data_IF_647317568204
#
_entry.id   IF_647317568204
#
_cell.length_a   1.000
_cell.length_b   1.000
_cell.length_c   1.000
_cell.angle_alpha   90.00
_cell.angle_beta   90.00
_cell.angle_gamma   90.00
#
_symmetry.space_group_name_H-M   'P 1'
#
loop_
_entity.id
_entity.type
_entity.pdbx_description
1 polymer ?
#
# COMPACT_ATOMS: atom_id res chain seq x y z
N UNK A 1 0.49 8.86 16.28
CA UNK A 1 1.63 8.48 16.91
C UNK A 1 2.32 7.77 15.40
N UNK A 2 3.99 7.70 15.16
CA UNK A 2 4.57 7.65 13.84
C UNK A 2 5.78 6.81 13.67
N UNK A 3 5.72 5.68 13.11
CA UNK A 3 6.79 5.00 13.91
C UNK A 3 7.63 4.84 12.18
N UNK A 4 8.47 4.29 12.05
CA UNK A 4 9.58 3.41 10.73
C UNK A 4 10.55 2.42 11.00
N UNK A 5 10.50 1.89 10.24
CA UNK A 5 11.40 0.59 10.37
C UNK A 5 12.70 1.28 9.44
N UNK A 6 14.03 0.29 9.50
CA UNK A 6 15.12 1.07 9.44
C UNK A 6 15.88 -0.31 9.06
N UNK A 7 17.35 -0.12 8.09
CA UNK A 7 18.27 -0.81 7.79
C UNK A 7 19.55 -0.41 7.96
N UNK A 8 20.12 -0.89 8.64
CA UNK A 8 21.86 -0.56 8.38
C UNK A 8 22.70 -1.97 8.42
N UNK A 9 24.03 -1.58 7.38
CA UNK A 9 24.93 -2.57 7.35
C UNK A 9 25.75 -3.32 8.81
N UNK A 10 26.01 -2.20 9.50
CA UNK A 10 26.55 -2.64 10.74
C UNK A 10 25.28 -3.00 12.15
N UNK A 11 24.36 -1.79 11.98
CA UNK A 11 23.55 -1.93 13.56
C UNK A 11 22.23 -2.87 13.21
N UNK A 12 22.27 -4.00 12.30
CA UNK A 12 21.03 -4.12 11.76
C UNK A 12 19.69 -3.73 11.18
N UNK A 13 18.62 -4.28 11.41
CA UNK A 13 17.30 -3.77 11.78
C UNK A 13 17.03 -2.93 12.79
N UNK A 14 16.29 -1.67 13.22
CA UNK A 14 15.26 -1.22 13.67
C UNK A 14 14.45 -0.66 13.92
N UNK A 15 13.52 -0.19 14.78
CA UNK A 15 11.94 0.37 14.90
C UNK A 15 12.57 1.66 15.64
N UNK A 16 12.15 3.21 14.88
CA UNK A 16 12.18 3.82 15.46
C UNK A 16 10.85 5.16 15.59
N UNK A 17 10.85 5.66 16.84
CA UNK A 17 9.54 6.75 16.62
C UNK A 17 10.56 8.03 16.06
N UNK A 18 9.06 8.39 15.62
CA UNK A 18 9.09 9.60 14.66
C UNK A 18 8.93 11.09 15.26
N UNK A 19 9.71 11.68 15.86
CA UNK A 19 9.66 13.03 16.46
C UNK A 19 10.19 14.24 15.60
N UNK A 20 9.52 14.98 14.91
CA UNK A 20 9.58 15.72 14.15
C UNK A 20 10.67 15.69 12.26
N UNK A 21 11.97 15.97 12.69
CA UNK A 21 12.80 15.80 11.92
C UNK A 21 14.04 14.79 12.23
N UNK A 22 13.68 13.85 13.43
CA UNK A 22 14.45 13.31 14.35
C UNK A 22 13.54 11.76 14.63
N UNK A 23 14.39 11.16 14.46
CA UNK A 23 13.82 9.46 14.77
C UNK A 23 14.55 9.09 16.27
N UNK A 24 14.22 8.40 17.33
CA UNK A 24 14.27 7.76 18.07
C UNK A 24 14.14 6.49 18.37
N UNK A 25 15.55 5.86 18.01
CA UNK A 25 15.43 4.45 18.05
C UNK A 25 14.79 3.74 18.98
N UNK A 26 14.05 2.60 19.17
CA UNK A 26 13.46 1.59 19.98
C UNK A 26 14.76 0.86 20.30
N UNK A 27 14.56 0.37 21.75
CA UNK A 27 15.34 -1.06 22.31
C UNK A 27 14.73 -2.21 21.88
N UNK A 28 15.75 -3.16 21.46
CA UNK A 28 15.43 -4.35 21.69
C UNK A 28 13.81 -4.91 20.80
N UNK A 29 13.51 -4.11 19.72
CA UNK A 29 12.62 -4.07 18.43
C UNK A 29 13.59 -3.90 17.57
N UNK A 30 13.52 -5.25 16.38
CA UNK A 30 13.99 -4.94 15.26
C UNK A 30 12.84 -4.88 13.91
N UNK A 31 11.57 -5.12 14.60
CA UNK A 31 10.42 -4.82 13.28
C UNK A 31 8.80 -4.24 13.84
N UNK A 32 8.28 -3.61 13.81
CA UNK A 32 7.30 -3.55 13.94
C UNK A 32 6.16 -4.66 14.12
N UNK A 33 6.17 -5.23 13.48
CA UNK A 33 5.74 -7.11 13.74
C UNK A 33 6.09 -7.47 15.16
N UNK A 34 7.32 -7.49 15.45
CA UNK A 34 7.71 -8.02 16.68
C UNK A 34 7.20 -7.07 18.00
N UNK A 35 6.95 -5.70 17.83
CA UNK A 35 6.66 -4.43 18.64
C UNK A 35 4.80 -5.04 19.00
N UNK A 36 4.00 -5.02 17.63
CA UNK A 36 3.01 -5.74 17.44
C UNK A 36 2.44 -6.65 18.37
N UNK A 37 3.62 -7.58 17.96
CA UNK A 37 2.65 -9.35 18.98
C UNK A 37 3.19 -8.85 20.23
N UNK A 38 4.46 -8.25 20.95
CA UNK A 38 4.77 -7.95 22.14
C UNK A 38 3.21 -7.08 23.05
N UNK A 39 2.23 -5.83 22.10
CA UNK A 39 1.21 -5.31 22.65
C UNK A 39 -0.04 -5.95 23.03
N UNK A 40 -0.06 -7.01 21.70
CA UNK A 40 -0.48 -8.74 21.62
C UNK A 40 -0.53 -9.03 22.78
N UNK A 41 0.85 -9.33 23.51
CA UNK A 41 0.95 -10.63 24.30
C UNK A 41 0.59 -9.95 25.66
N UNK A 42 1.03 -8.56 25.82
CA UNK A 42 0.79 -7.56 26.76
C UNK A 42 -0.73 -7.23 26.56
N UNK A 43 -1.65 -7.42 26.12
CA UNK A 43 -2.45 -6.76 26.18
C UNK A 43 -3.11 -4.82 26.15
N UNK A 44 -2.04 -4.61 25.82
CA UNK A 44 -1.82 -2.98 25.73
C UNK A 44 -2.10 -2.72 24.01
N UNK A 45 -1.82 -1.01 24.15
CA UNK A 45 -1.88 -0.80 22.60
C UNK A 45 -0.38 -0.28 22.02
N UNK A 46 0.12 0.17 21.45
CA UNK A 46 1.54 0.35 20.61
C UNK A 46 1.65 2.18 21.60
N UNK A 47 0.57 2.71 21.49
CA UNK A 47 0.90 4.20 22.01
C UNK A 47 1.61 4.10 23.09
N UNK A 48 1.14 3.58 24.19
CA UNK A 48 1.48 2.69 25.60
C UNK A 48 2.50 1.75 25.50
N UNK A 49 2.62 1.11 24.29
CA UNK A 49 3.79 0.47 24.86
C UNK A 49 5.15 1.18 23.73
N UNK A 50 4.76 1.85 23.10
CA UNK A 50 6.71 2.21 22.38
C UNK A 50 7.18 3.56 23.47
N UNK A 51 6.82 3.91 24.36
CA UNK A 51 7.41 5.22 25.32
C UNK A 51 8.16 4.49 26.46
N UNK A 52 7.78 3.14 26.20
CA UNK A 52 8.33 2.88 27.47
C UNK A 52 9.70 1.63 26.74
N UNK A 53 10.30 1.52 25.86
CA UNK A 53 11.11 1.19 24.68
C UNK A 53 12.15 2.20 23.99
N UNK A 54 11.88 3.44 24.46
CA UNK A 54 12.62 4.52 23.41
C UNK A 54 14.06 4.64 23.94
N UNK A 55 15.00 4.79 23.11
CA UNK A 55 16.19 4.60 23.50
C UNK A 55 16.89 6.06 23.79
N UNK A 56 18.38 5.82 23.94
CA UNK A 56 18.61 7.77 24.07
C UNK A 56 19.21 7.59 22.53
N UNK A 57 19.51 6.89 21.70
CA UNK A 57 20.01 7.06 20.42
C UNK A 57 18.91 7.88 19.60
N UNK A 58 19.77 9.22 19.07
CA UNK A 58 18.66 9.80 17.81
C UNK A 58 18.94 9.64 16.68
N UNK A 59 18.90 9.89 15.57
CA UNK A 59 19.09 9.66 14.39
C UNK A 59 18.29 11.60 13.51
N UNK A 60 18.99 11.66 12.65
CA UNK A 60 18.11 12.86 11.81
C UNK A 60 17.44 12.38 10.88
N UNK A 61 16.26 12.44 10.53
CA UNK A 61 15.50 11.62 9.49
C UNK A 61 15.69 12.25 8.60
N UNK A 62 15.93 13.59 7.75
CA UNK A 62 16.67 13.89 6.60
C UNK A 62 17.43 12.98 5.64
N UNK A 63 18.56 13.04 6.37
CA UNK A 63 19.51 12.16 5.20
C UNK A 63 19.62 11.01 5.02
N UNK A 64 18.36 10.19 6.05
CA UNK A 64 17.64 8.88 5.46
C UNK A 64 16.57 9.02 4.93
N UNK A 65 15.70 9.63 5.21
CA UNK A 65 14.29 10.05 3.86
C UNK A 65 15.08 10.23 2.64
N UNK A 66 16.01 10.98 2.21
CA UNK A 66 17.01 11.72 1.22
C UNK A 66 17.69 10.34 0.44
N UNK A 67 17.97 9.09 1.27
CA UNK A 67 18.80 7.92 1.14
C UNK A 67 20.49 8.32 1.06
N UNK A 68 20.36 9.83 2.13
CA UNK A 68 21.79 10.25 2.12
C UNK A 68 22.90 9.37 3.56
N UNK A 69 22.03 8.32 3.85
CA UNK A 69 23.04 8.37 4.52
C UNK A 69 23.28 6.32 4.61
N UNK A 70 23.88 5.58 5.54
CA UNK A 70 24.10 4.23 5.80
C UNK A 70 22.63 3.83 6.44
N UNK A 71 22.08 4.36 7.00
CA UNK A 71 20.13 3.98 7.21
C UNK A 71 19.39 3.93 6.00
N UNK A 72 18.88 2.76 5.81
CA UNK A 72 17.76 2.98 4.50
C UNK A 72 16.72 2.97 5.55
N UNK A 73 15.25 2.75 4.62
CA UNK A 73 14.23 3.00 4.95
C UNK A 73 13.64 1.47 4.68
N UNK A 74 13.16 0.50 5.42
CA UNK A 74 12.07 0.01 5.02
C UNK A 74 11.13 0.08 4.94
N UNK A 75 9.63 -1.12 4.19
CA UNK A 75 8.58 -0.35 4.44
C UNK A 75 8.27 -0.91 5.83
N UNK A 76 6.93 0.26 5.91
CA UNK A 76 6.44 0.37 7.85
C UNK A 76 5.86 -0.63 8.36
N UNK A 77 5.72 -1.83 7.52
CA UNK A 77 5.58 -3.57 8.09
C UNK A 77 5.63 -4.29 6.94
N UNK A 78 6.49 -5.21 7.79
CA UNK A 78 6.35 -6.75 6.84
C UNK A 78 6.94 -7.50 7.92
N UNK A 79 6.39 -9.32 6.96
CA UNK A 79 7.17 -9.72 8.37
C UNK A 79 8.53 -10.28 7.86
N UNK A 80 9.60 -10.25 9.25
CA UNK A 80 10.77 -10.03 9.22
C UNK A 80 11.89 -11.17 8.85
N UNK A 81 11.12 -12.00 8.89
CA UNK A 81 12.06 -13.47 8.37
C UNK A 81 11.28 -14.32 7.25
N UNK A 82 10.27 -13.98 6.75
CA UNK A 82 9.68 -14.64 5.81
C UNK A 82 9.24 -14.01 4.86
N UNK A 83 9.14 -13.62 3.87
CA UNK A 83 7.92 -12.87 2.98
C UNK A 83 6.62 -13.67 2.49
N UNK A 84 6.56 -15.00 2.57
CA UNK A 84 5.59 -15.59 2.16
C UNK A 84 4.49 -15.56 3.58
N UNK A 85 4.66 -15.30 4.51
CA UNK A 85 4.18 -14.71 5.61
C UNK A 85 3.49 -13.28 5.49
N UNK A 86 3.54 -12.44 4.09
CA UNK A 86 3.27 -11.11 4.63
C UNK A 86 2.47 -11.54 3.22
N UNK A 87 1.08 -11.32 3.09
CA UNK A 87 -0.22 -11.08 2.05
C UNK A 87 -0.40 -10.03 1.62
N UNK A 88 -0.28 -9.29 0.56
CA UNK A 88 -0.81 -7.82 -0.15
C UNK A 88 -1.47 -8.33 -1.13
N UNK A 89 -2.66 -7.28 -0.87
CA UNK A 89 -3.76 -7.73 -1.16
C UNK A 89 -4.43 -6.03 -1.69
N UNK A 90 -5.65 -5.59 -2.49
CA UNK A 90 -5.87 -4.21 -2.34
C UNK A 90 -7.97 -4.45 -2.54
N UNK A 91 -8.65 -3.91 -2.88
CA UNK A 91 -9.57 -3.33 -2.95
C UNK A 91 -9.42 -2.09 -4.16
N UNK A 92 -10.29 -2.39 -5.46
CA UNK A 92 -10.40 -1.14 -6.39
C UNK A 92 -12.11 -0.79 -6.24
N UNK A 93 -12.49 0.02 -7.32
CA UNK A 93 -13.76 0.59 -7.36
C UNK A 93 -13.92 1.24 -5.78
N UNK A 94 -13.22 1.51 -4.91
CA UNK A 94 -13.79 2.26 -3.52
C UNK A 94 -14.48 3.87 -4.52
N UNK A 95 -13.51 4.47 -5.28
CA UNK A 95 -13.48 5.78 -5.62
C UNK A 95 -14.19 6.04 -6.79
N UNK A 96 -14.97 7.15 -6.77
CA UNK A 96 -15.97 7.31 -7.91
C UNK A 96 -15.13 7.86 -9.23
N UNK A 97 -13.93 7.97 -9.01
CA UNK A 97 -12.84 8.54 -10.62
C UNK A 97 -12.32 6.98 -11.31
N UNK A 98 -11.92 6.43 -9.94
CA UNK A 98 -11.71 4.96 -10.12
C UNK A 98 -12.73 3.94 -11.09
N UNK A 99 -14.17 4.20 -10.55
CA UNK A 99 -15.03 3.84 -11.15
C UNK A 99 -15.10 4.30 -12.38
N UNK A 100 -15.32 5.16 -12.68
CA UNK A 100 -15.34 6.40 -14.24
C UNK A 100 -13.89 6.24 -14.98
N UNK A 101 -12.75 5.54 -14.25
CA UNK A 101 -11.75 5.41 -15.34
C UNK A 101 -12.01 4.19 -15.48
N UNK A 102 -12.37 3.07 -15.19
CA UNK A 102 -12.56 1.89 -15.38
C UNK A 102 -13.81 1.97 -16.52
N UNK A 103 -14.71 2.47 -16.25
CA UNK A 103 -15.92 2.68 -17.32
C UNK A 103 -15.06 2.99 -18.74
N UNK A 104 -14.50 4.03 -18.64
CA UNK A 104 -14.15 4.41 -20.01
C UNK A 104 -12.78 3.64 -20.69
N UNK A 105 -12.57 2.65 -19.85
CA UNK A 105 -11.55 1.56 -20.43
C UNK A 105 -12.39 0.49 -21.07
N UNK A 106 -13.32 0.00 -20.74
CA UNK A 106 -14.01 -0.83 -21.23
C UNK A 106 -15.47 -0.73 -21.88
N UNK A 107 -15.74 0.99 -22.30
CA UNK A 107 -17.19 0.86 -22.41
C UNK A 107 -17.36 0.67 -23.89
N UNK A 108 -16.00 0.85 -25.08
CA UNK A 108 -16.40 0.22 -26.47
C UNK A 108 -16.83 -1.24 -26.49
N UNK A 109 -16.75 -1.97 -25.09
CA UNK A 109 -17.00 -3.37 -25.36
C UNK A 109 -18.71 -3.79 -25.31
N UNK A 110 -19.59 -2.58 -24.35
CA UNK A 110 -20.47 -2.82 -23.59
C UNK A 110 -21.73 -1.94 -24.85
N UNK A 111 -22.44 -2.72 -25.58
CA UNK A 111 -23.15 -1.96 -26.42
C UNK A 111 -24.38 -0.92 -25.81
N UNK A 112 -24.14 -0.37 -25.02
CA UNK A 112 -25.06 1.28 -24.29
C UNK A 112 -25.52 0.26 -22.99
N UNK A 113 -24.83 -0.15 -22.04
CA UNK A 113 -25.06 -0.85 -21.18
C UNK A 113 -24.23 0.20 -20.11
N UNK A 114 -24.68 -0.19 -18.53
CA UNK A 114 -23.62 -0.10 -17.73
C UNK A 114 -22.01 -0.95 -17.60
N UNK A 115 -20.84 -1.10 -17.77
CA UNK A 115 -20.01 -2.08 -17.36
C UNK A 115 -20.17 -2.74 -16.13
N UNK A 116 -19.48 -3.63 -15.86
CA UNK A 116 -19.73 -4.55 -14.79
C UNK A 116 -18.76 -3.78 -13.32
N UNK A 117 -17.66 -3.34 -13.77
CA UNK A 117 -17.04 -1.95 -13.08
C UNK A 117 -18.21 -1.02 -11.80
N UNK A 118 -18.99 -0.77 -13.31
CA UNK A 118 -19.81 0.46 -12.62
C UNK A 118 -20.97 0.22 -12.26
N UNK A 119 -21.49 -1.17 -12.06
CA UNK A 119 -22.38 -2.12 -11.88
C UNK A 119 -21.86 -2.34 -10.55
N UNK A 120 -20.97 -2.62 -9.89
CA UNK A 120 -20.21 -2.86 -8.75
C UNK A 120 -19.73 -1.86 -7.69
N UNK A 121 -19.61 -0.93 -8.18
CA UNK A 121 -19.39 0.27 -8.10
C UNK A 121 -20.90 0.75 -7.11
N UNK A 122 -21.84 0.91 -7.88
CA UNK A 122 -23.21 1.37 -7.72
C UNK A 122 -23.65 0.84 -6.04
N UNK A 123 -23.26 -0.66 -6.32
CA UNK A 123 -23.53 -2.00 -5.36
C UNK A 123 -22.69 -0.81 -4.03
N UNK A 124 -21.42 -0.68 -4.51
CA UNK A 124 -20.97 -0.15 -2.74
C UNK A 124 -21.62 1.00 -2.59
N UNK A 125 -21.82 1.76 -3.64
CA UNK A 125 -22.82 3.17 -2.79
C UNK A 125 -23.93 2.55 -2.03
N UNK A 126 -24.57 2.09 -2.69
CA UNK A 126 -26.17 1.26 -2.11
C UNK A 126 -25.70 0.63 -0.63
N UNK A 127 -24.84 -0.02 -0.66
CA UNK A 127 -24.67 -1.01 0.39
C UNK A 127 -23.18 -1.22 1.23
N UNK A 128 -22.40 -0.14 0.71
CA UNK A 128 -20.88 -0.12 1.42
C UNK A 128 -20.38 0.36 2.70
N UNK A 129 -21.88 1.53 3.65
CA UNK A 129 -21.52 1.80 4.61
C UNK A 129 -22.68 0.79 5.58
N UNK A 130 -22.74 -0.24 5.81
CA UNK A 130 -24.03 -1.09 6.71
C UNK A 130 -24.01 -0.07 8.51
N UNK A 131 -25.12 -0.67 8.97
CA UNK A 131 -24.84 0.19 10.20
C UNK A 131 -24.05 -0.86 10.71
N UNK A 132 -23.59 -0.42 12.36
CA UNK A 132 -22.76 -0.97 13.35
C UNK A 132 -22.98 -2.35 13.39
N UNK A 133 -22.47 -3.28 13.07
CA UNK A 133 -22.66 -4.93 13.72
C UNK A 133 -23.54 -5.42 12.22
N UNK A 134 -23.80 -4.91 11.34
CA UNK A 134 -23.93 -5.52 10.15
C UNK A 134 -23.13 -5.94 8.85
N UNK A 135 -23.09 -6.83 7.86
CA UNK A 135 -22.44 -6.59 6.91
C UNK A 135 -22.96 -6.30 5.54
N UNK A 136 -22.19 -5.19 5.50
CA UNK A 136 -22.55 -4.88 3.76
C UNK A 136 -22.12 -5.07 2.38
N UNK A 137 -22.30 -4.90 1.97
CA UNK A 137 -22.28 -5.37 -0.08
C UNK A 137 -20.32 -5.60 -0.35
N UNK A 138 -20.09 -6.46 -0.62
CA UNK A 138 -18.80 -7.11 -1.00
C UNK A 138 -18.38 -6.54 -2.16
N UNK A 139 -17.07 -5.79 -1.59
CA UNK A 139 -15.87 -4.88 -2.53
C UNK A 139 -15.93 -5.50 -3.54
N UNK A 140 -14.76 -4.98 -4.81
CA UNK A 140 -14.06 -5.58 -5.69
C UNK A 140 -12.24 -5.95 -4.49
N UNK A 141 -11.89 -7.76 -4.95
CA UNK A 141 -10.69 -7.86 -4.16
C UNK A 141 -9.86 -8.19 -4.98
N UNK A 142 -8.51 -8.03 -5.12
CA UNK A 142 -7.93 -9.03 -5.65
C UNK A 142 -6.08 -9.38 -4.60
N UNK A 143 -5.33 -10.05 -5.41
CA UNK A 143 -4.26 -10.57 -4.51
C UNK A 143 -3.03 -9.31 -5.30
N UNK A 144 -2.52 -8.91 -4.48
CA UNK A 144 -1.03 -8.27 -5.31
C UNK A 144 0.07 -9.24 -5.33
N UNK A 145 0.39 -9.91 -4.15
CA UNK A 145 1.79 -10.50 -4.34
C UNK A 145 1.95 -11.01 -2.82
N UNK A 146 3.42 -11.43 -2.25
CA UNK A 146 3.40 -11.22 -0.95
C UNK A 146 4.83 -10.30 -0.57
N UNK A 147 5.29 -10.37 0.48
CA UNK A 147 6.37 -9.59 1.48
C UNK A 147 7.48 -9.35 -0.11
N UNK A 148 7.72 -10.46 -1.04
CA UNK A 148 8.86 -9.90 -1.73
C UNK A 148 8.61 -9.19 -2.96
N UNK A 149 7.31 -8.50 -3.27
CA UNK A 149 6.93 -7.75 -4.17
C UNK A 149 6.83 -6.44 -3.69
N UNK A 150 7.22 -6.05 -2.12
CA UNK A 150 7.00 -4.41 -1.40
C UNK A 150 8.25 -4.13 -1.52
N UNK A 151 8.38 -2.69 -1.63
CA UNK A 151 9.59 -1.79 -1.62
C UNK A 151 9.21 -0.65 -0.93
N UNK A 152 10.47 -0.28 -0.43
CA UNK A 152 10.13 0.88 0.60
C UNK A 152 10.18 1.99 -0.13
N UNK A 153 10.32 2.95 0.85
CA UNK A 153 10.55 4.46 0.23
C UNK A 153 11.97 4.91 -0.47
N UNK A 154 11.96 5.62 -1.41
CA UNK A 154 13.12 5.38 -2.31
C UNK A 154 13.72 4.16 -3.36
N UNK A 155 12.91 3.21 -2.76
CA UNK A 155 13.34 2.23 -3.68
C UNK A 155 12.66 2.38 -5.07
N UNK A 156 13.31 1.39 -6.43
CA UNK A 156 12.45 1.95 -7.26
C UNK A 156 11.37 0.47 -7.69
N UNK A 157 10.34 1.09 -8.12
CA UNK A 157 9.50 0.10 -8.85
C UNK A 157 9.94 -0.43 -10.29
N UNK A 158 9.44 -1.54 -10.17
CA UNK A 158 10.33 -2.26 -11.44
C UNK A 158 9.06 -2.31 -12.48
N UNK A 159 9.41 -1.64 -13.98
CA UNK A 159 9.09 -2.32 -14.96
C UNK A 159 9.76 -3.12 -15.68
N UNK A 160 8.86 -4.31 -15.61
CA UNK A 160 9.73 -5.91 -16.46
C UNK A 160 9.40 -5.61 -17.69
N UNK A 161 9.90 -6.23 -18.89
CA UNK A 161 9.81 -6.16 -20.37
C UNK A 161 8.84 -6.97 -20.69
N UNK A 162 7.86 -7.90 -20.03
CA UNK A 162 7.06 -8.18 -20.74
C UNK A 162 5.37 -6.70 -20.25
N UNK A 163 5.85 -6.11 -19.10
CA UNK A 163 4.58 -5.29 -18.82
C UNK A 163 4.49 -4.14 -20.20
N UNK A 164 3.04 -3.76 -20.12
CA UNK A 164 2.65 -2.90 -21.20
C UNK A 164 2.82 -1.12 -21.01
N UNK A 165 2.68 -1.02 -19.20
CA UNK A 165 2.84 0.02 -18.87
C UNK A 165 3.29 -0.11 -17.06
N UNK A 166 3.55 0.74 -16.60
CA UNK A 166 3.66 0.77 -15.31
C UNK A 166 3.02 2.65 -14.93
N UNK A 167 1.87 2.48 -14.03
CA UNK A 167 1.51 3.71 -13.26
C UNK A 167 1.63 3.66 -12.05
N UNK A 168 1.64 4.77 -11.22
CA UNK A 168 1.04 4.54 -9.89
C UNK A 168 -0.34 4.69 -9.12
N UNK A 169 -0.75 3.71 -8.46
CA UNK A 169 -1.92 4.41 -7.90
C UNK A 169 -1.72 4.57 -6.54
N UNK A 170 -2.04 5.97 -6.39
CA UNK A 170 -1.85 6.26 -4.82
C UNK A 170 -2.91 5.95 -3.81
N UNK A 171 -2.78 5.37 -2.79
CA UNK A 171 -3.70 4.88 -1.79
C UNK A 171 -2.95 4.96 -0.57
N UNK A 172 -4.23 4.56 0.31
CA UNK A 172 -3.58 4.38 1.62
C UNK A 172 -3.99 2.71 1.96
N UNK A 173 -2.79 2.25 2.54
CA UNK A 173 -2.75 1.02 2.95
C UNK A 173 -2.99 0.70 4.92
N UNK A 174 -4.25 -0.48 4.91
CA UNK A 174 -3.89 -0.74 6.33
C UNK A 174 -3.11 -1.89 6.55
N UNK A 175 -2.58 -1.65 7.09
CA UNK A 175 -1.46 -2.98 7.89
C UNK A 175 -1.98 -3.42 9.30
N UNK A 176 -1.88 -5.01 9.03
CA UNK A 176 -2.59 -6.15 10.00
C UNK A 176 -1.68 -6.75 10.18
N UNK A 177 -1.35 -7.42 11.42
CA UNK A 177 -1.16 -9.08 12.24
C UNK A 177 -2.44 -9.85 12.67
N UNK A 178 -1.78 -11.32 12.72
CA UNK A 178 -2.54 -11.93 13.22
C UNK A 178 -2.00 -12.74 14.04
N UNK A 179 -3.07 -12.42 15.10
CA UNK A 179 -2.42 -13.22 16.45
C UNK A 179 -2.12 -14.75 16.53
N UNK A 180 -1.70 -15.41 17.37
CA UNK A 180 -2.09 -17.12 17.64
C UNK A 180 -3.16 -17.47 18.04
N UNK A 181 -4.41 -16.70 18.16
CA UNK A 181 -5.56 -17.38 18.44
C UNK A 181 -6.29 -16.86 17.02
N UNK A 182 -5.90 -16.34 16.16
CA UNK A 182 -6.36 -16.18 14.88
C UNK A 182 -7.22 -14.95 14.85
N UNK A 183 -7.25 -13.80 15.95
CA UNK A 183 -7.67 -12.40 15.80
C UNK A 183 -6.66 -11.62 14.99
N UNK A 184 -7.60 -10.86 14.30
CA UNK A 184 -7.01 -9.79 13.26
C UNK A 184 -6.48 -8.58 14.08
N UNK A 185 -5.62 -7.86 14.21
CA UNK A 185 -4.98 -6.51 14.87
C UNK A 185 -4.44 -5.55 13.84
N UNK A 186 -5.29 -4.52 13.39
CA UNK A 186 -4.83 -3.65 12.91
C UNK A 186 -4.07 -2.91 13.99
N UNK A 187 -2.54 -3.09 13.28
CA UNK A 187 -1.62 -2.03 13.60
C UNK A 187 -1.58 -0.57 13.78
N UNK A 188 -1.75 -0.30 12.27
CA UNK A 188 -2.36 1.48 11.81
C UNK A 188 -2.25 1.40 10.18
N UNK A 189 -2.09 2.55 9.36
CA UNK A 189 -2.15 2.43 8.28
C UNK A 189 -0.72 3.34 7.44
N UNK A 190 -0.74 2.91 6.28
CA UNK A 190 0.74 4.07 5.89
C UNK A 190 -0.01 4.48 4.48
N UNK A 191 1.00 5.27 3.84
CA UNK A 191 0.71 5.84 2.55
C UNK A 191 1.40 4.30 1.46
N UNK A 192 0.85 4.69 0.43
CA UNK A 192 1.49 3.26 -0.23
C UNK A 192 0.93 3.75 -1.98
N UNK A 193 2.13 3.10 -2.96
CA UNK A 193 1.87 3.05 -4.20
C UNK A 193 0.93 1.20 -4.55
N UNK A 194 0.12 1.34 -4.96
CA UNK A 194 -0.28 0.26 -5.30
C UNK A 194 0.49 -0.52 -6.43
N UNK A 195 0.55 0.33 -7.55
CA UNK A 195 1.21 0.48 -8.90
C UNK A 195 1.11 -0.79 -9.96
N UNK A 196 0.75 -0.70 -10.98
CA UNK A 196 -0.19 -1.29 -11.78
C UNK A 196 -0.15 -1.38 -13.25
N UNK A 197 -0.47 -2.20 -14.19
CA UNK A 197 -0.38 -2.17 -15.78
C UNK A 197 -1.54 -2.22 -16.07
N UNK A 198 -1.86 -0.59 -16.54
CA UNK A 198 -3.21 -0.83 -16.90
C UNK A 198 -3.81 -1.04 -18.55
N UNK A 199 -2.63 -0.95 -19.47
CA UNK A 199 -2.70 -1.19 -20.44
C UNK A 199 -3.09 -2.88 -20.66
N UNK A 200 -2.35 -3.58 -19.27
CA UNK A 200 -2.62 -4.98 -19.54
C UNK A 200 -4.06 -5.20 -18.85
N UNK A 201 -4.89 -4.15 -18.12
CA UNK A 201 -6.09 -4.22 -17.40
C UNK A 201 -7.06 -4.14 -18.91
N UNK A 202 -6.37 -2.74 -19.32
CA UNK A 202 -7.82 -2.44 -19.94
C UNK A 202 -7.92 -3.14 -21.37
N UNK A 203 -6.99 -4.53 -21.95
CA UNK A 203 -7.20 -5.53 -23.08
C UNK A 203 -8.20 -6.58 -22.37
N UNK A 204 -8.69 -6.41 -21.35
CA UNK A 204 -9.60 -7.54 -21.06
C UNK A 204 -10.15 -7.02 -19.27
N UNK A 205 -10.98 -7.49 -18.61
CA UNK A 205 -11.25 -7.70 -17.20
C UNK A 205 -10.96 -8.74 -16.34
N UNK A 206 -10.74 -9.64 -17.22
CA UNK A 206 -9.92 -10.72 -16.79
C UNK A 206 -8.42 -10.78 -16.53
N UNK A 207 -7.73 -9.53 -17.55
CA UNK A 207 -5.99 -9.20 -16.75
C UNK A 207 -6.15 -8.71 -15.62
N UNK A 208 -7.07 -7.94 -15.16
CA UNK A 208 -6.94 -6.89 -13.89
C UNK A 208 -6.20 -7.96 -12.73
N UNK A 209 -6.23 -9.61 -12.93
CA UNK A 209 -4.86 -10.01 -11.85
C UNK A 209 -3.91 -10.08 -12.36
N UNK A 210 -3.35 -10.59 -13.86
CA UNK A 210 -1.92 -9.91 -14.17
C UNK A 210 -1.56 -8.88 -14.09
N UNK A 211 -2.27 -7.82 -14.30
CA UNK A 211 -1.84 -6.44 -14.09
C UNK A 211 -1.61 -5.79 -12.93
N UNK A 212 -2.38 -6.59 -11.89
CA UNK A 212 -1.98 -6.11 -10.38
C UNK A 212 -0.31 -6.97 -10.02
N UNK A 213 -0.16 -8.40 -10.71
CA UNK A 213 1.18 -8.64 -10.34
C UNK A 213 2.61 -7.87 -11.02
N UNK A 214 2.65 -6.55 -9.70
CA UNK A 214 3.49 -5.77 -9.94
C UNK A 214 4.22 -5.77 -8.63
N UNK A 215 5.77 -5.00 -8.51
CA UNK A 215 6.05 -4.55 -7.21
C UNK A 215 5.37 -3.56 -6.85
N UNK A 216 4.73 -3.08 -5.72
CA UNK A 216 4.26 -1.91 -4.93
C UNK A 216 5.23 -1.42 -3.41
N UNK A 217 4.68 -0.74 -3.29
CA UNK A 217 5.81 0.13 -2.30
C UNK A 217 4.46 0.60 -0.95
N UNK A 218 4.83 1.08 -0.18
CA UNK A 218 4.06 1.19 0.86
C UNK A 218 5.35 2.16 2.00
N UNK A 219 4.99 3.43 2.64
CA UNK A 219 5.81 3.97 3.99
C UNK A 219 5.78 5.49 3.53
N UNK A 220 6.33 6.29 3.97
CA UNK A 220 8.01 5.66 4.57
C UNK A 220 7.68 5.38 5.98
N UNK A 221 6.52 6.43 6.66
CA UNK A 221 5.84 5.92 8.10
C UNK A 221 4.83 5.10 8.61
N UNK A 222 4.71 4.52 8.76
CA UNK A 222 3.44 3.58 10.19
C UNK A 222 2.98 5.04 11.00
N UNK A 223 1.36 5.18 10.24
CA UNK A 223 1.27 5.64 11.42
C UNK A 223 -0.31 4.86 12.08
N UNK A 224 0.17 5.11 13.10
CA UNK A 224 -0.46 4.38 14.36
C UNK A 224 -1.89 5.43 14.96
N UNK A 225 -3.02 4.79 14.66
CA UNK A 225 -4.11 5.26 14.93
C UNK A 225 -4.36 6.35 14.61
N UNK A 226 -4.55 6.95 13.24
CA UNK A 226 -4.50 7.83 12.94
C UNK A 226 -6.09 8.07 12.37
N UNK A 227 -6.96 9.74 12.75
CA UNK A 227 -8.47 9.62 11.53
C UNK A 227 -7.95 9.45 10.41
N UNK A 228 -9.20 8.18 10.19
CA UNK A 228 -9.79 8.02 8.45
C UNK A 228 -10.95 8.54 8.24
N UNK A 229 -11.24 9.61 8.72
CA UNK A 229 -12.81 10.35 7.82
C UNK A 229 -12.49 11.09 6.60
N UNK A 230 -11.94 12.20 6.57
CA UNK A 230 -11.75 12.72 5.70
C UNK A 230 -10.52 13.07 4.92
N UNK A 231 -9.67 12.32 4.27
CA UNK A 231 -8.22 12.34 4.19
C UNK A 231 -7.79 12.32 2.88
N UNK A 232 -6.88 13.47 2.69
CA UNK A 232 -6.40 14.74 1.83
C UNK A 232 -5.29 14.47 1.27
N UNK A 233 -4.88 14.31 -0.31
CA UNK A 233 -3.44 14.59 -0.75
C UNK A 233 -3.53 14.96 -2.01
N UNK A 234 -1.74 14.93 -2.32
CA UNK A 234 -1.54 14.96 -3.95
C UNK A 234 -0.98 13.92 -4.18
N UNK A 235 -0.84 13.39 -5.48
CA UNK A 235 0.38 12.61 -6.22
C UNK A 235 0.82 13.38 -7.21
N UNK A 236 1.98 13.02 -7.47
CA UNK A 236 2.73 13.90 -8.63
C UNK A 236 3.86 13.25 -9.41
N UNK A 237 4.01 13.56 -10.82
CA UNK A 237 4.90 12.58 -11.38
C UNK A 237 6.17 13.91 -11.36
N UNK A 238 7.13 12.59 -11.42
CA UNK A 238 8.15 14.27 -12.21
C UNK A 238 9.46 13.26 -13.24
N UNK A 239 9.62 14.22 -14.10
CA UNK A 239 10.76 13.79 -15.08
C UNK A 239 12.18 14.42 -14.79
N UNK A 240 13.30 13.88 -14.72
CA UNK A 240 14.30 15.04 -14.66
C UNK A 240 14.01 15.76 -13.75
N UNK A 241 13.66 15.50 -12.63
CA UNK A 241 12.87 16.71 -11.48
C UNK A 241 12.24 17.97 -11.76
N UNK A 242 11.54 17.66 -12.97
CA UNK A 242 10.73 18.56 -13.38
C UNK A 242 8.68 17.44 -13.05
N UNK A 243 7.94 18.39 -11.91
CA UNK A 243 6.50 18.07 -12.34
C UNK A 243 5.97 17.75 -13.93
N UNK A 244 5.73 17.05 -14.35
CA UNK A 244 5.33 16.69 -15.47
C UNK A 244 3.54 16.77 -15.47
N UNK A 245 3.09 15.93 -13.80
CA UNK A 245 1.86 15.47 -13.91
C UNK A 245 1.91 15.75 -12.57
N UNK A 246 0.82 16.06 -11.95
CA UNK A 246 -0.07 15.74 -10.76
C UNK A 246 -1.77 16.04 -10.35
N UNK A 247 -2.27 15.87 -9.47
CA UNK A 247 -3.43 15.77 -8.79
C UNK A 247 -3.91 15.75 -7.76
N UNK A 248 -5.07 16.51 -6.97
CA UNK A 248 -5.38 16.32 -5.99
C UNK A 248 -5.93 14.95 -5.43
N UNK A 249 -5.86 14.51 -4.66
CA UNK A 249 -6.70 12.92 -4.32
C UNK A 249 -6.97 13.01 -2.75
N UNK A 250 -7.94 11.93 -2.85
CA UNK A 250 -8.83 11.95 -1.68
C UNK A 250 -9.38 10.62 -1.21
N UNK A 251 -9.04 10.00 -0.02
CA UNK A 251 -9.58 9.00 0.75
C UNK A 251 -10.13 8.95 2.14
N UNK A 252 -10.68 7.65 2.80
CA UNK A 252 -11.18 7.91 4.07
C UNK A 252 -12.31 7.48 3.62
N UNK A 253 -13.34 7.15 4.89
CA UNK A 253 -14.61 6.74 5.53
C UNK A 253 -15.65 7.78 4.34
N UNK A 254 -15.34 8.92 4.04
CA UNK A 254 -16.26 9.74 3.50
C UNK A 254 -16.25 9.58 2.10
N UNK A 255 -14.64 9.64 1.27
CA UNK A 255 -14.31 9.37 0.20
C UNK A 255 -14.60 8.23 -0.77
N UNK A 256 -14.57 6.93 0.35
CA UNK A 256 -14.82 5.53 -0.40
C UNK A 256 -16.45 5.70 -0.05
N UNK A 257 -16.69 4.75 -1.23
CA UNK A 257 -18.61 3.81 -1.54
C UNK A 257 -18.33 2.49 -0.56
N UNK A 258 -17.17 2.04 0.36
CA UNK A 258 -17.59 1.20 1.11
C UNK A 258 -16.46 2.00 2.76
N UNK A 259 -17.04 1.40 3.80
CA UNK A 259 -16.62 2.21 4.59
C UNK A 259 -15.62 1.21 5.10
N UNK A 260 -14.23 1.28 6.39
CA UNK A 260 -13.23 0.57 6.37
C UNK A 260 -14.14 -0.50 7.09
N UNK A 261 -14.61 -0.26 7.61
CA UNK A 261 -14.99 -1.89 8.53
C UNK A 261 -15.95 -2.95 7.38
N UNK A 262 -16.97 -2.26 6.91
CA UNK A 262 -16.87 -3.06 5.35
C UNK A 262 -15.65 -3.96 4.77
N UNK A 263 -15.07 -3.16 4.18
CA UNK A 263 -13.77 -3.60 3.34
C UNK A 263 -13.04 -4.63 4.42
N UNK A 264 -12.72 -4.22 6.05
CA UNK A 264 -11.83 -5.09 6.61
C UNK A 264 -12.20 -6.55 7.31
N UNK A 265 -13.94 -6.30 7.06
CA UNK A 265 -14.22 -7.67 7.62
C UNK A 265 -14.49 -8.29 6.10
N UNK A 266 -14.69 -7.53 5.16
CA UNK A 266 -15.04 -8.66 3.24
C UNK A 266 -13.55 -9.43 3.54
N UNK A 267 -12.51 -8.88 3.93
CA UNK A 267 -10.95 -9.14 3.74
C UNK A 267 -10.53 -10.18 4.51
N UNK A 268 -10.75 -10.31 5.78
CA UNK A 268 -10.74 -11.64 6.60
C UNK A 268 -11.92 -12.24 7.45
N UNK A 269 -13.17 -12.18 6.54
CA UNK A 269 -14.08 -13.14 6.71
C UNK A 269 -13.31 -14.74 6.52
N UNK A 270 -12.52 -14.49 5.28
CA UNK A 270 -12.22 -16.07 5.14
C UNK A 270 -10.66 -16.38 6.41
N UNK A 271 -11.25 -17.82 6.42
CA UNK A 271 -10.43 -18.30 7.58
C UNK A 271 -9.04 -18.37 7.05
N UNK A 272 -8.82 -18.63 5.48
CA UNK A 272 -7.29 -18.65 5.38
C UNK A 272 -6.66 -17.29 5.39
N UNK A 273 -7.00 -16.19 5.42
CA UNK A 273 -6.80 -14.71 5.77
C UNK A 273 -6.66 -14.38 7.83
N UNK A 274 -6.52 -15.39 8.09
CA UNK A 274 -6.63 -15.51 9.96
C UNK A 274 -5.18 -16.16 9.90
N UNK A 275 -4.48 -16.65 9.72
CA UNK A 275 -3.61 -17.80 9.80
C UNK A 275 -2.61 -17.30 10.65
N UNK A 276 -2.78 -17.66 11.86
CA UNK A 276 -1.44 -16.93 13.23
C UNK A 276 -0.02 -16.61 12.49
N UNK A 277 0.12 -15.69 12.90
CA UNK A 277 1.45 -14.89 12.88
C UNK A 277 1.95 -14.50 11.00
N UNK A 278 0.45 -14.16 10.09
CA UNK A 278 1.17 -13.64 9.29
C UNK A 278 1.00 -11.96 9.69
N UNK A 279 1.09 -11.87 8.27
CA UNK A 279 0.94 -9.74 8.48
C UNK A 279 0.14 -9.89 6.88
N UNK A 280 -0.88 -8.43 7.15
CA UNK A 280 -1.51 -8.29 5.69
C UNK A 280 -1.34 -6.80 5.81
N UNK A 281 -1.09 -6.05 4.42
CA UNK A 281 -1.54 -5.04 3.71
C UNK A 281 -2.35 -5.41 2.60
N UNK A 282 -3.32 -4.19 2.74
CA UNK A 282 -4.30 -4.00 1.98
C UNK A 282 -4.45 -2.39 2.24
N UNK A 283 -4.53 -2.67 0.58
CA UNK A 283 -4.72 -1.49 -0.66
C UNK A 283 -6.28 -0.90 -0.31
N UNK A 284 -6.96 0.59 0.09
CA UNK A 284 -8.20 0.88 -0.10
C UNK A 284 -8.74 1.22 -1.31
N UNK A 285 -8.14 1.23 -2.42
CA UNK A 285 -8.22 2.19 -3.69
C UNK A 285 -7.86 3.01 -3.80
N UNK A 286 -7.39 3.45 -5.32
CA UNK A 286 -6.74 4.77 -5.47
C UNK A 286 -8.34 6.04 -6.18
N UNK A 287 -8.03 6.89 -6.31
CA UNK A 287 -8.91 8.12 -6.33
C UNK A 287 -8.50 8.66 -7.37
N UNK A 288 -7.56 9.15 -7.64
CA UNK A 288 -6.34 9.47 -9.36
C UNK A 288 -5.02 9.33 -9.50
N UNK A 289 -4.90 8.87 -10.89
CA UNK A 289 -3.96 8.25 -11.51
C UNK A 289 -2.91 9.30 -12.67
N UNK A 290 -2.04 8.67 -12.95
CA UNK A 290 -1.45 9.43 -14.28
C UNK A 290 -1.48 8.82 -14.93
N UNK A 291 -2.11 7.67 -15.36
CA UNK A 291 -2.53 6.81 -16.64
C UNK A 291 -3.90 7.16 -16.94
N UNK A 292 -4.77 7.59 -16.15
CA UNK A 292 -6.52 8.20 -16.16
C UNK A 292 -5.95 9.99 -16.95
N UNK A 293 -5.29 10.54 -16.56
CA UNK A 293 -4.70 11.75 -16.83
C UNK A 293 -3.84 11.97 -18.67
N UNK A 294 -3.77 10.56 -18.90
CA UNK A 294 -3.16 10.18 -20.20
C UNK A 294 -1.39 9.86 -20.45
N UNK A 295 -1.00 10.15 -18.76
CA UNK A 295 0.65 10.28 -18.80
C UNK A 295 0.93 8.87 -18.83
N UNK A 296 2.18 8.87 -19.04
CA UNK A 296 2.95 7.54 -20.09
C UNK A 296 3.91 7.79 -19.06
N UNK A 297 4.55 6.66 -17.65
CA UNK A 297 5.50 6.81 -17.20
C UNK A 297 6.68 6.14 -18.00
N UNK A 298 8.27 6.29 -17.85
CA UNK A 298 9.23 5.97 -18.59
C UNK A 298 10.25 5.57 -17.79
N UNK A 299 11.40 5.35 -17.77
CA UNK A 299 12.67 4.50 -16.96
C UNK A 299 12.93 5.75 -16.29
N UNK A 300 13.45 6.42 -15.55
CA UNK A 300 13.74 7.30 -14.31
C UNK A 300 12.74 8.65 -13.91
N UNK A 301 11.38 7.89 -14.09
CA UNK A 301 10.17 9.36 -13.50
C UNK A 301 9.87 8.29 -12.35
N UNK A 302 10.00 9.39 -11.59
CA UNK A 302 9.91 9.37 -10.21
C UNK A 302 8.00 10.28 -9.72
N UNK A 303 7.61 8.93 -9.24
CA UNK A 303 6.02 9.20 -8.26
C UNK A 303 6.20 9.49 -6.82
N UNK A 304 5.67 10.61 -6.44
CA UNK A 304 5.46 11.13 -5.30
C UNK A 304 4.11 11.23 -5.06
N UNK A 305 3.90 10.38 -3.53
CA UNK A 305 2.34 10.36 -3.03
C UNK A 305 2.24 10.80 -1.88
N UNK A 306 1.04 11.81 -1.90
CA UNK A 306 0.98 12.58 0.01
C UNK A 306 -0.24 12.41 0.57
N UNK A 307 -0.22 12.24 1.67
CA UNK A 307 -1.24 11.96 2.17
C UNK A 307 -1.01 13.26 3.56
N UNK A 308 -2.51 14.19 4.38
CA UNK A 308 -2.41 14.64 4.86
C UNK A 308 -2.51 14.22 6.18
N UNK A 309 -1.53 14.14 7.47
CA UNK A 309 -1.75 13.65 8.44
C UNK A 309 -0.88 12.04 8.51
N UNK A 310 -0.86 11.84 7.36
CA UNK A 310 0.02 10.49 7.04
C UNK A 310 1.72 10.58 7.19
N UNK A 311 2.37 11.18 7.73
CA UNK A 311 3.92 11.38 7.51
C UNK A 311 4.43 11.91 6.21
N UNK A 312 5.68 11.70 6.02
CA UNK A 312 6.09 12.32 4.88
C UNK A 312 5.44 11.41 3.56
N UNK A 313 6.42 12.11 2.36
CA UNK A 313 5.50 11.90 1.06
C UNK A 313 6.25 10.36 0.84
N UNK A 314 5.47 9.34 0.13
CA UNK A 314 6.01 8.14 -0.43
C UNK A 314 6.79 8.43 -1.78
N UNK A 315 7.70 8.30 -1.91
CA UNK A 315 8.87 8.37 -3.25
C UNK A 315 9.27 6.89 -3.76
N UNK A 316 9.41 6.81 -5.34
CA UNK A 316 9.77 5.73 -5.93
C UNK A 316 9.78 6.00 -7.24
N UNK A 317 11.17 5.60 -7.77
CA UNK A 317 11.75 5.76 -8.88
C UNK A 317 11.08 4.68 -9.62
N UNK A 318 11.14 4.54 -11.20
CA UNK A 318 10.76 3.97 -11.93
C UNK A 318 11.92 3.01 -12.90
N UNK A 319 11.88 2.02 -12.69
CA UNK A 319 13.25 1.19 -13.29
C UNK A 319 12.56 0.26 -14.49
N UNK A 320 12.86 0.85 -15.53
CA UNK A 320 12.82 -0.18 -16.64
C UNK A 320 13.52 -1.55 -16.65
N UNK A 321 13.08 -2.78 -17.30
CA UNK A 321 14.33 -3.61 -17.05
C UNK A 321 15.16 -3.77 -18.28
N UNK A 322 16.34 -3.73 -18.08
CA UNK A 322 17.62 -3.77 -19.09
C UNK A 322 17.39 -4.73 -20.65
N UNK A 323 16.90 -5.72 -19.92
CA UNK A 323 17.03 -7.21 -20.88
C UNK A 323 15.39 -7.22 -21.39
N UNK A 324 15.08 -7.55 -22.91
CA UNK A 324 13.98 -8.17 -23.51
C UNK A 324 13.24 -9.37 -22.41
N UNK A 325 12.01 -9.38 -22.81
CA UNK A 325 11.38 -10.73 -22.20
C UNK A 325 11.90 -11.84 -22.39
N UNK A 326 12.33 -13.01 -21.95
CA UNK A 326 12.65 -14.21 -22.92
C UNK A 326 11.72 -15.58 -21.90
N UNK A 327 11.88 -16.42 -22.65
CA UNK A 327 11.00 -17.65 -21.89
C UNK A 327 11.73 -18.34 -20.60
N UNK A 328 10.88 -18.85 -20.14
CA UNK A 328 11.58 -19.40 -18.29
C UNK A 328 11.43 -21.18 -19.19
N UNK A 329 12.37 -21.35 -18.80
CA UNK A 329 12.25 -23.21 -19.26
C UNK A 329 11.85 -23.97 -18.07
N UNK A 330 10.92 -24.68 -18.33
CA UNK A 330 10.44 -25.70 -17.16
C UNK A 330 11.04 -26.65 -17.10
N UNK A 331 11.38 -27.33 -16.52
CA UNK A 331 12.23 -28.42 -16.18
C UNK A 331 11.31 -29.49 -15.32
N UNK A 332 10.69 -30.37 -16.00
CA UNK A 332 10.11 -31.60 -15.09
C UNK A 332 11.11 -32.27 -14.48
N UNK A 333 10.98 -33.11 -13.15
CA UNK A 333 12.08 -33.54 -12.25
C UNK A 333 11.25 -34.89 -12.78
#
# INVERSE_FOLDING_TARGET
MRLVQLQHPRHGRKVALVEGDQLTVLHYFTSVFGLAQRAISEATDLQRLVPKYLGQNQLEYDPIYEGNSDWQLLPPLDHPTDPMHCLISGTGLTHKASADNRERMHQAEVQGKLTDSMIMYQWGVAGGHPKKGEIGVQPEWFYKGNGSSLRAHGAALDLPAYANDGGEEPEIAGLYTISDAGDVYRIGFATGNEYSDHVMERKNYLYLAPSKLRTCSLGPELIVDPDFGDVRGKVAVYRAGEEIWSADIKSGETNMAHSLANLEYHHFKYANHRVPGQVHIHYFGADAFSFGGGVKLTDGDEMEVYWQGFGRPLRNTLKAAEKPESLIDIHSL
#
